data_IF_194743573677
#
_entry.id   IF_194743573677
#
_cell.length_a   1.000
_cell.length_b   1.000
_cell.length_c   1.000
_cell.angle_alpha   90.00
_cell.angle_beta   90.00
_cell.angle_gamma   90.00
#
_symmetry.space_group_name_H-M   'P 1'
#
loop_
_entity.id
_entity.type
_entity.pdbx_description
1 polymer ?
#
# COMPACT_ATOMS: atom_id res chain seq x y z
N UNK A 1 -18.70 -4.91 8.39
CA UNK A 1 -17.73 -3.60 8.54
C UNK A 1 -17.32 -2.59 7.54
N UNK A 2 -17.09 -1.78 7.13
CA UNK A 2 -16.36 -1.27 5.84
C UNK A 2 -15.37 -0.03 6.42
N UNK A 3 -14.10 -0.25 5.48
CA UNK A 3 -12.80 0.77 5.52
C UNK A 3 -13.35 2.29 5.10
N UNK A 4 -12.54 2.85 5.64
CA UNK A 4 -12.26 4.41 5.05
C UNK A 4 -11.65 4.43 3.78
N UNK A 5 -11.99 4.10 2.96
CA UNK A 5 -11.00 3.86 2.01
C UNK A 5 -10.60 4.96 0.97
N UNK A 6 -11.91 5.92 1.23
CA UNK A 6 -11.00 7.60 0.63
C UNK A 6 -9.84 8.42 1.40
N UNK A 7 -9.80 7.79 2.90
CA UNK A 7 -9.45 8.64 3.61
C UNK A 7 -7.74 7.90 3.83
N UNK A 8 -8.00 6.15 3.64
CA UNK A 8 -6.87 5.52 3.76
C UNK A 8 -6.12 6.04 2.36
N UNK A 9 -6.56 6.23 1.13
CA UNK A 9 -6.03 6.25 -0.04
C UNK A 9 -6.26 7.56 -0.77
N UNK A 10 -6.20 8.91 0.63
CA UNK A 10 -6.19 9.98 0.29
C UNK A 10 -5.74 11.18 -0.61
N UNK A 11 -4.25 10.24 -0.60
CA UNK A 11 -3.12 10.99 -1.18
C UNK A 11 -2.42 10.32 -2.59
N UNK A 12 -3.82 8.73 -3.03
CA UNK A 12 -3.67 8.33 -4.22
C UNK A 12 -2.33 8.88 -5.80
N UNK A 13 -2.75 10.30 -5.54
CA UNK A 13 -2.53 10.92 -6.86
C UNK A 13 -1.15 11.40 -6.41
N UNK A 14 -0.70 11.60 -5.25
CA UNK A 14 0.81 12.36 -4.59
C UNK A 14 1.51 11.29 -5.39
N UNK A 15 1.57 10.43 -5.00
CA UNK A 15 2.38 9.06 -5.10
C UNK A 15 3.94 9.03 -6.07
N UNK A 16 3.19 9.95 -7.35
CA UNK A 16 4.28 10.37 -8.44
C UNK A 16 4.79 11.74 -8.27
N UNK A 17 4.95 12.25 -6.92
CA UNK A 17 5.45 13.34 -6.37
C UNK A 17 6.52 13.07 -5.23
N UNK A 18 6.63 11.82 -5.02
CA UNK A 18 7.37 11.38 -4.32
C UNK A 18 8.68 11.23 -4.68
N UNK A 19 9.78 12.23 -4.87
CA UNK A 19 11.30 11.85 -5.55
C UNK A 19 12.15 11.94 -4.83
N UNK A 20 12.00 12.02 -3.26
CA UNK A 20 13.31 11.70 -2.30
C UNK A 20 12.93 10.62 -1.11
N UNK A 21 14.36 10.71 -0.80
CA UNK A 21 14.00 9.67 0.78
C UNK A 21 13.41 10.59 1.91
N UNK A 22 13.67 11.97 1.84
CA UNK A 22 12.96 12.33 2.38
C UNK A 22 11.88 12.80 2.74
N UNK A 23 10.91 13.29 1.31
CA UNK A 23 9.31 13.47 0.81
C UNK A 23 8.81 12.20 1.65
N UNK A 24 9.32 11.18 1.19
CA UNK A 24 8.97 9.50 1.84
C UNK A 24 8.95 9.13 3.04
N UNK A 25 9.87 9.35 3.11
CA UNK A 25 9.64 8.88 5.16
C UNK A 25 9.32 10.28 5.72
N UNK A 26 8.65 11.49 5.56
CA UNK A 26 7.77 12.03 5.73
C UNK A 26 6.06 11.90 5.26
N UNK A 27 5.99 11.37 4.22
CA UNK A 27 5.02 10.90 4.08
C UNK A 27 4.46 9.24 5.09
N UNK A 28 5.54 9.31 4.47
CA UNK A 28 5.24 7.37 5.42
C UNK A 28 5.07 7.86 7.13
N UNK A 29 5.87 8.71 7.45
CA UNK A 29 5.62 9.25 8.90
C UNK A 29 3.78 9.74 9.65
N UNK A 30 3.62 10.30 8.40
CA UNK A 30 1.91 11.14 8.48
C UNK A 30 0.83 9.91 8.14
N UNK A 31 1.24 9.05 7.29
CA UNK A 31 0.34 7.96 7.26
C UNK A 31 0.21 7.05 8.44
N UNK A 32 0.77 6.73 9.08
CA UNK A 32 1.22 6.08 9.78
C UNK A 32 0.43 6.80 11.31
N UNK A 33 0.65 8.00 11.26
CA UNK A 33 0.39 8.73 12.61
C UNK A 33 -1.18 8.94 12.54
N UNK A 34 -1.80 9.29 10.74
CA UNK A 34 -3.09 9.91 10.56
C UNK A 34 -3.66 8.75 10.18
N UNK A 35 -3.68 7.74 9.38
CA UNK A 35 -4.12 6.87 8.50
C UNK A 35 -4.23 5.13 8.46
N UNK A 36 -3.17 4.62 9.51
CA UNK A 36 -2.83 3.30 10.33
C UNK A 36 -3.38 2.85 11.03
N UNK A 37 -4.16 3.49 12.01
CA UNK A 37 -5.41 2.64 12.36
C UNK A 37 -6.67 2.27 12.04
N UNK A 38 -6.59 3.11 10.48
CA UNK A 38 -7.96 2.86 9.97
C UNK A 38 -7.67 1.13 9.33
N UNK A 39 -6.43 0.93 9.74
CA UNK A 39 -6.72 -0.41 9.18
C UNK A 39 -6.81 -1.48 10.08
N UNK A 40 -6.85 -0.97 11.37
CA UNK A 40 -6.61 -2.08 12.95
C UNK A 40 -7.76 -3.12 12.42
N UNK A 41 -8.78 -3.27 11.40
CA UNK A 41 -9.39 -4.47 11.74
C UNK A 41 -8.95 -5.07 10.82
N UNK A 42 -7.94 -5.39 9.67
CA UNK A 42 -7.57 -5.98 8.90
C UNK A 42 -6.41 -6.37 9.85
N UNK A 43 -5.85 -5.34 10.50
CA UNK A 43 -4.31 -6.16 11.49
C UNK A 43 -4.35 -6.43 12.49
N UNK A 44 -5.54 -6.49 13.27
CA UNK A 44 -5.64 -6.90 15.13
C UNK A 44 -6.95 -7.89 14.99
N UNK A 45 -7.51 -8.24 14.28
CA UNK A 45 -9.06 -8.98 14.14
C UNK A 45 -8.76 -10.53 14.22
N UNK A 46 -7.62 -11.10 13.71
CA UNK A 46 -7.12 -12.41 13.35
C UNK A 46 -7.68 -13.04 12.25
N UNK A 47 -8.66 -12.70 11.90
CA UNK A 47 -9.36 -12.95 10.62
C UNK A 47 -8.79 -12.23 9.18
N UNK A 48 -7.86 -12.49 8.62
CA UNK A 48 -6.88 -11.25 7.91
C UNK A 48 -7.67 -11.60 6.59
N UNK A 49 -8.25 -12.95 6.19
CA UNK A 49 -8.66 -13.12 4.72
C UNK A 49 -9.74 -12.20 5.14
N UNK A 50 -11.06 -12.26 5.57
CA UNK A 50 -12.14 -11.89 5.70
C UNK A 50 -11.82 -10.49 5.66
N UNK A 51 -11.28 -9.71 6.34
CA UNK A 51 -10.78 -8.42 6.24
C UNK A 51 -10.19 -8.09 4.76
N UNK A 52 -9.07 -8.94 5.04
CA UNK A 52 -8.53 -8.62 3.48
C UNK A 52 -9.83 -8.33 2.48
N UNK A 53 -10.19 -9.07 2.13
CA UNK A 53 -11.58 -9.36 0.88
C UNK A 53 -11.97 -7.89 1.27
N UNK A 54 -13.04 -7.98 2.46
CA UNK A 54 -14.02 -6.77 2.82
C UNK A 54 -13.11 -5.36 2.17
N UNK A 55 -11.73 -5.41 2.50
CA UNK A 55 -11.12 -4.22 1.92
C UNK A 55 -11.24 -4.12 0.63
N UNK A 56 -10.58 -5.24 0.19
CA UNK A 56 -10.85 -5.39 -1.24
C UNK A 56 -11.98 -4.98 -2.44
N UNK A 57 -13.45 -5.26 -1.31
CA UNK A 57 -14.48 -5.20 -2.21
C UNK A 57 -15.06 -3.30 -1.49
N UNK A 58 -14.31 -2.98 -0.42
CA UNK A 58 -14.77 -1.40 -0.16
C UNK A 58 -13.50 -0.38 -1.14
N UNK A 59 -12.54 -0.78 -1.64
CA UNK A 59 -11.73 -0.32 -2.73
C UNK A 59 -12.52 -0.75 -3.78
N UNK A 60 -12.69 -1.54 -4.60
CA UNK A 60 -13.55 -1.78 -5.50
C UNK A 60 -14.99 -0.81 -5.81
N UNK A 61 -15.52 -0.54 -4.59
CA UNK A 61 -16.70 -0.05 -4.24
C UNK A 61 -16.48 1.27 -4.26
N UNK A 62 -15.40 2.45 -4.38
CA UNK A 62 -15.05 3.38 -4.42
C UNK A 62 -14.40 3.73 -5.57
N UNK A 63 -13.89 2.99 -6.19
CA UNK A 63 -12.32 3.55 -7.20
C UNK A 63 -13.23 2.57 -8.79
N UNK A 64 -14.33 1.96 -8.48
CA UNK A 64 -15.04 1.43 -9.82
C UNK A 64 -15.87 2.63 -10.54
N UNK A 65 -15.93 2.53 -11.80
CA UNK A 65 -16.25 3.34 -13.14
C UNK A 65 -16.82 2.61 -13.86
N UNK A 66 -17.89 2.55 -14.00
CA UNK A 66 -19.00 1.48 -14.76
C UNK A 66 -18.66 0.11 -14.27
N UNK A 67 -18.73 -0.35 -13.23
CA UNK A 67 -18.41 -1.77 -12.35
C UNK A 67 -16.83 -1.99 -12.57
N UNK A 68 -16.06 -1.90 -12.89
CA UNK A 68 -14.63 -2.22 -12.69
C UNK A 68 -14.03 -1.23 -12.56
N UNK A 69 -13.01 -1.42 -11.73
CA UNK A 69 -11.58 -0.02 -11.36
C UNK A 69 -10.65 -0.51 -12.58
N UNK A 70 -10.76 0.55 -13.26
CA UNK A 70 -9.80 0.93 -14.26
C UNK A 70 -8.39 0.84 -14.12
N UNK A 71 -7.71 0.03 -15.08
CA UNK A 71 -6.26 -0.31 -15.15
C UNK A 71 -5.51 1.06 -14.49
N UNK A 72 -5.55 2.35 -15.16
CA UNK A 72 -4.75 3.32 -14.47
C UNK A 72 -4.73 3.52 -12.52
N UNK A 73 -5.95 3.27 -12.25
CA UNK A 73 -6.78 3.69 -11.24
C UNK A 73 -5.88 2.17 -10.27
N UNK A 74 -5.82 0.93 -10.90
CA UNK A 74 -5.58 -0.17 -10.42
C UNK A 74 -3.85 -0.30 -10.30
N UNK A 75 -3.49 0.52 -10.85
CA UNK A 75 -2.01 0.98 -11.06
C UNK A 75 -1.53 1.50 -9.73
N UNK A 76 -2.06 2.89 -10.02
CA UNK A 76 -1.96 3.52 -8.35
C UNK A 76 -2.52 2.75 -7.46
N UNK A 77 -3.28 2.27 -7.21
CA UNK A 77 -3.83 1.86 -6.04
C UNK A 77 -2.61 0.16 -5.73
N UNK A 78 -2.18 -0.01 -6.54
CA UNK A 78 -1.00 -1.49 -6.49
C UNK A 78 -0.12 -0.39 -5.87
N UNK A 79 0.90 0.63 -6.46
CA UNK A 79 1.55 1.40 -6.34
C UNK A 79 1.47 1.83 -4.25
N UNK A 80 0.15 2.23 -4.05
CA UNK A 80 -0.24 2.73 -2.98
C UNK A 80 0.12 1.49 -1.97
N UNK A 81 -0.35 0.09 -2.34
CA UNK A 81 -0.20 -1.26 -1.36
C UNK A 81 1.03 -1.14 -0.86
N UNK A 82 1.94 -1.19 -2.22
CA UNK A 82 3.54 -1.14 -1.88
C UNK A 82 4.23 -0.11 -1.15
N UNK A 83 3.97 0.75 -1.21
CA UNK A 83 4.88 2.20 -0.69
C UNK A 83 4.33 2.43 0.69
N UNK A 84 2.97 2.17 1.03
CA UNK A 84 2.54 2.67 1.97
C UNK A 84 2.19 1.48 3.03
N UNK A 85 0.83 1.17 2.33
CA UNK A 85 0.10 -0.27 3.11
C UNK A 85 1.25 -1.22 3.79
N UNK A 86 2.05 -2.12 2.65
CA UNK A 86 2.32 -2.99 3.26
C UNK A 86 4.22 -3.05 4.46
N UNK A 87 4.55 -1.65 4.11
CA UNK A 87 5.71 -1.50 4.79
C UNK A 87 5.14 -0.50 5.84
N UNK A 88 4.01 0.13 6.13
CA UNK A 88 3.29 0.17 7.33
C UNK A 88 2.78 -0.77 8.31
N UNK A 89 1.94 -1.85 7.26
CA UNK A 89 1.72 -3.53 8.33
C UNK A 89 3.19 -4.17 8.94
N UNK A 90 4.32 -3.96 7.91
CA UNK A 90 5.69 -4.74 8.80
C UNK A 90 6.29 -4.02 9.80
N UNK A 91 5.93 -2.69 10.06
CA UNK A 91 7.03 -1.40 10.98
C UNK A 91 5.89 -1.50 12.17
N UNK A 92 4.24 -2.00 12.46
CA UNK A 92 3.85 -1.74 13.53
C UNK A 92 3.31 -2.89 13.79
N UNK A 93 3.15 -4.30 13.49
CA UNK A 93 2.99 -5.52 13.62
C UNK A 93 3.72 -6.16 13.99
N UNK A 94 3.65 -7.42 14.92
CA UNK A 94 4.96 -8.17 15.09
C UNK A 94 4.53 -9.14 14.42
N UNK A 95 3.61 -9.57 14.06
CA UNK A 95 2.93 -11.02 12.73
C UNK A 95 2.61 -9.80 11.39
N UNK A 96 2.86 -9.20 10.56
CA UNK A 96 3.16 -8.14 9.65
C UNK A 96 3.64 -8.70 8.56
N UNK A 97 4.41 -9.81 8.49
CA UNK A 97 4.49 -10.25 7.03
C UNK A 97 3.59 -11.61 7.22
N UNK A 98 2.74 -12.35 7.91
CA UNK A 98 1.04 -13.19 7.84
C UNK A 98 0.17 -12.04 7.09
N UNK A 99 0.37 -11.36 7.66
CA UNK A 99 -1.28 -9.99 7.84
C UNK A 99 -1.14 -9.74 6.05
N UNK A 100 0.39 -9.20 5.85
CA UNK A 100 1.27 -8.85 4.08
C UNK A 100 0.97 -10.14 3.23
N UNK A 101 1.15 -11.01 3.14
CA UNK A 101 0.72 -12.20 2.33
C UNK A 101 -0.40 -12.53 2.28
N UNK A 102 -1.36 -12.99 3.61
CA UNK A 102 -2.36 -12.84 3.19
C UNK A 102 -3.33 -11.65 2.07
N UNK A 103 -2.93 -10.32 2.35
CA UNK A 103 -3.61 -9.71 1.98
C UNK A 103 -2.95 -9.52 0.52
N UNK A 104 -1.59 -9.57 0.12
CA UNK A 104 -1.18 -9.56 -1.50
C UNK A 104 -2.03 -10.57 -2.18
N UNK A 105 -1.92 -11.57 -1.08
CA UNK A 105 -2.81 -13.02 -2.25
C UNK A 105 -4.33 -12.40 -2.30
N UNK A 106 -5.01 -12.23 -1.48
CA UNK A 106 -6.49 -11.66 -1.49
C UNK A 106 -6.56 -10.67 -3.11
N UNK A 107 -5.19 -9.67 -2.25
CA UNK A 107 -5.61 -8.07 -3.48
C UNK A 107 -5.30 -8.57 -4.81
N UNK A 108 -4.23 -9.62 -4.96
CA UNK A 108 -3.95 -10.22 -6.39
C UNK A 108 -4.89 -10.98 -6.85
N UNK A 109 -5.79 -11.71 -6.36
CA UNK A 109 -6.68 -12.90 -6.66
C UNK A 109 -7.96 -12.24 -7.12
N UNK A 110 -8.34 -11.21 -6.56
CA UNK A 110 -9.85 -10.18 -6.05
C UNK A 110 -9.46 -9.24 -7.74
N UNK A 111 -8.84 -8.58 -7.53
CA UNK A 111 -8.35 -7.12 -9.09
C UNK A 111 -7.74 -7.87 -10.04
N UNK A 112 -7.52 -9.22 -10.02
CA UNK A 112 -6.12 -9.81 -11.19
C UNK A 112 -5.21 -9.02 -11.39
N UNK A 113 -4.38 -8.92 -10.33
CA UNK A 113 -3.08 -7.88 -10.04
C UNK A 113 -1.87 -9.11 -9.89
N UNK A 114 -0.64 -8.49 -9.85
CA UNK A 114 0.81 -9.46 -9.56
C UNK A 114 1.98 -8.37 -9.02
N UNK A 115 1.15 -7.73 -7.71
CA UNK A 115 2.30 -7.33 -6.93
C UNK A 115 2.72 -8.40 -5.87
N UNK A 116 3.84 -7.56 -5.55
CA UNK A 116 4.44 -8.02 -4.35
C UNK A 116 4.92 -7.00 -3.39
N UNK A 117 5.43 -7.30 -1.47
CA UNK A 117 5.65 -6.37 -1.02
C UNK A 117 7.03 -6.52 -0.88
N UNK A 118 7.63 -5.15 0.12
CA UNK A 118 8.81 -5.04 0.57
C UNK A 118 8.83 -4.44 1.72
N UNK A 119 9.68 -4.20 2.63
CA UNK A 119 9.57 -3.47 3.79
C UNK A 119 10.13 -2.13 3.76
N UNK A 120 10.56 -0.96 4.68
CA UNK A 120 10.35 0.11 4.49
C UNK A 120 11.49 0.51 4.36
N UNK A 121 12.69 -0.56 5.11
CA UNK A 121 14.10 -0.43 4.91
C UNK A 121 14.60 -0.69 3.34
N UNK A 122 13.93 -1.75 2.67
CA UNK A 122 14.03 -1.56 1.82
C UNK A 122 14.19 -0.82 0.59
N UNK A 123 12.81 -0.27 0.75
CA UNK A 123 12.39 0.97 0.36
C UNK A 123 12.77 2.06 0.25
N UNK A 124 13.52 2.63 1.46
CA UNK A 124 14.58 3.29 1.96
C UNK A 124 16.11 3.48 1.02
N UNK A 125 16.12 2.64 1.13
CA UNK A 125 17.31 2.07 0.22
C UNK A 125 17.68 1.44 -1.10
N UNK A 126 16.50 1.54 -1.97
CA UNK A 126 16.04 1.90 -3.19
C UNK A 126 16.19 2.92 -3.99
N UNK A 127 15.59 4.10 -3.11
CA UNK A 127 15.60 5.64 -3.32
C UNK A 127 16.94 5.76 -3.69
N UNK A 128 18.55 5.07 -3.15
CA UNK A 128 19.63 5.47 -3.43
C UNK A 128 20.17 4.92 -5.05
N UNK A 129 19.70 3.64 -5.11
CA UNK A 129 20.00 3.09 -6.32
C UNK A 129 19.39 3.69 -7.68
N UNK A 130 18.61 4.10 -7.89
CA UNK A 130 17.43 4.78 -8.82
C UNK A 130 17.09 6.06 -9.10
N UNK A 131 16.67 7.42 -8.99
CA UNK A 131 15.63 8.51 -9.11
C UNK A 131 15.53 8.19 -10.78
N UNK A 132 14.49 7.80 -10.80
CA UNK A 132 14.71 7.75 -12.78
C UNK A 132 15.17 7.44 -13.79
N UNK A 133 15.51 5.31 -13.15
CA UNK A 133 16.20 4.51 -14.01
C UNK A 133 17.90 4.85 -14.05
N UNK A 134 18.08 6.01 -13.53
CA UNK A 134 19.85 6.34 -13.81
C UNK A 134 20.72 5.49 -12.01
N UNK A 135 21.19 4.98 -12.31
CA UNK A 135 22.13 4.57 -11.05
C UNK A 135 22.92 5.54 -10.69
N UNK A 136 22.99 6.19 -9.77
CA UNK A 136 24.31 6.88 -8.17
C UNK A 136 24.93 5.83 -8.25
N UNK A 137 26.37 6.43 -9.21
CA UNK A 137 27.75 5.78 -8.07
C UNK A 137 27.58 4.24 -8.48
N UNK A 138 28.91 3.20 -9.30
CA UNK A 138 30.60 4.06 -8.99
C UNK A 138 30.33 3.78 -10.81
N UNK A 139 31.60 4.75 -11.30
CA UNK A 139 32.92 4.46 -11.69
C UNK A 139 34.03 4.68 -10.77
#
# INVERSE_FOLDING_TARGET
MSFEVRKIFEDLSHLSKVHTKKEYAAAMDMFRADRFSLLRDLTESGDYAANSLVLCQDVQDEFKKFGKVRAAELMNLNYFMIYYIFPSILLEKENGAEICDILRDTWNDFFKANINYTDYESLMSGFQTKIFGIPIGKN
#
